data_IF_722576184195
#
_entry.id   IF_722576184195
#
_cell.length_a   1.000
_cell.length_b   1.000
_cell.length_c   1.000
_cell.angle_alpha   90.00
_cell.angle_beta   90.00
_cell.angle_gamma   90.00
#
_symmetry.space_group_name_H-M   'P 1'
#
loop_
_entity.id
_entity.type
_entity.pdbx_description
1 polymer ?
#
# COMPACT_ATOMS: atom_id res chain seq x y z
N UNK A 1 -2.99 -3.97 -11.59
CA UNK A 1 -3.19 -2.14 -11.39
C UNK A 1 -3.31 -1.65 -9.70
N UNK A 2 -3.20 -2.16 -8.50
CA UNK A 2 -3.60 -1.26 -8.04
C UNK A 2 -2.95 0.16 -7.69
N UNK A 3 -3.53 0.96 -7.20
CA UNK A 3 -3.00 2.34 -7.30
C UNK A 3 -3.00 2.19 -5.24
N UNK A 4 -1.60 2.75 -4.43
CA UNK A 4 -1.21 3.29 -3.48
C UNK A 4 -2.05 4.25 -3.18
N UNK A 5 -2.85 4.03 -2.23
CA UNK A 5 -3.32 5.08 -0.89
C UNK A 5 -2.64 5.94 -0.41
N UNK A 6 -1.12 6.81 -0.89
CA UNK A 6 -0.04 7.23 0.28
C UNK A 6 -0.77 8.58 0.56
N UNK A 7 -1.59 8.59 1.47
CA UNK A 7 -2.13 9.93 2.38
C UNK A 7 -2.64 9.32 3.34
N UNK A 8 -2.23 9.97 5.03
CA UNK A 8 -3.15 10.05 5.97
C UNK A 8 -4.35 10.21 5.41
N UNK A 9 -5.53 9.29 4.77
CA UNK A 9 -7.22 9.84 4.23
C UNK A 9 -7.27 11.30 5.18
N UNK A 10 -7.56 11.91 3.98
CA UNK A 10 -7.88 13.20 4.32
C UNK A 10 -9.13 13.78 3.40
N UNK A 11 -10.19 13.86 4.34
CA UNK A 11 -11.11 13.97 3.11
C UNK A 11 -11.11 15.17 3.00
N UNK A 12 -10.84 15.63 1.33
CA UNK A 12 -10.58 16.98 0.98
C UNK A 12 -12.14 17.56 0.82
N UNK A 13 -12.12 18.80 1.04
CA UNK A 13 -12.94 19.84 0.69
C UNK A 13 -14.48 19.65 -0.54
N UNK A 14 -15.68 19.35 0.52
CA UNK A 14 -16.32 18.54 0.15
C UNK A 14 -17.44 20.27 -0.74
N UNK A 15 -17.52 19.89 -2.06
CA UNK A 15 -18.78 20.66 -2.52
C UNK A 15 -19.90 20.14 -1.39
N UNK A 16 -20.44 21.63 -1.15
CA UNK A 16 -21.66 21.90 -0.23
C UNK A 16 -22.63 21.18 0.12
N UNK A 17 -22.82 19.94 -1.38
CA UNK A 17 -23.94 19.37 -2.01
C UNK A 17 -23.95 17.99 -1.71
N UNK A 18 -23.05 17.72 -1.76
CA UNK A 18 -23.06 15.80 -1.40
C UNK A 18 -22.36 15.68 -0.13
N UNK A 19 -23.15 14.95 0.71
CA UNK A 19 -22.89 14.92 2.10
C UNK A 19 -21.63 14.01 1.79
N UNK A 20 -21.27 14.03 3.59
CA UNK A 20 -19.91 12.94 3.76
C UNK A 20 -20.31 12.22 4.09
N UNK A 21 -19.04 11.35 3.18
CA UNK A 21 -19.42 9.92 3.26
C UNK A 21 -18.92 8.87 4.28
N UNK A 22 -19.96 8.35 4.82
CA UNK A 22 -19.56 7.81 6.34
C UNK A 22 -18.28 7.37 6.46
N UNK A 23 -17.65 6.99 5.64
CA UNK A 23 -15.87 6.79 5.76
C UNK A 23 -15.03 7.81 5.75
N UNK A 24 -15.38 9.23 6.01
CA UNK A 24 -14.46 9.99 6.29
C UNK A 24 -14.61 10.54 7.35
N UNK A 25 -16.13 9.91 7.90
CA UNK A 25 -16.51 10.92 9.33
C UNK A 25 -14.97 10.16 10.40
N UNK A 26 -14.61 11.49 11.11
CA UNK A 26 -13.96 10.89 12.37
C UNK A 26 -12.42 10.71 11.90
N UNK A 27 -12.12 10.76 10.30
CA UNK A 27 -10.71 10.63 9.96
C UNK A 27 -9.95 12.19 10.06
N UNK A 28 -8.76 12.51 9.86
CA UNK A 28 -7.80 13.59 9.82
C UNK A 28 -8.17 14.14 8.35
N UNK A 29 -7.87 15.47 8.23
CA UNK A 29 -8.24 15.95 7.03
C UNK A 29 -6.93 16.98 6.22
N UNK A 30 -6.25 16.96 5.20
CA UNK A 30 -5.25 17.03 4.21
C UNK A 30 -6.08 19.02 3.70
N UNK A 31 -5.24 19.96 4.16
CA UNK A 31 -5.61 21.05 3.42
C UNK A 31 -3.99 21.55 3.28
N UNK A 32 -4.09 21.36 1.51
CA UNK A 32 -2.83 22.18 0.75
C UNK A 32 -2.81 23.74 1.05
N UNK A 33 -3.86 24.89 1.61
CA UNK A 33 -3.43 25.93 2.37
C UNK A 33 -2.87 25.67 3.28
N UNK A 34 -3.07 24.69 4.03
CA UNK A 34 -1.53 24.96 5.18
C UNK A 34 -0.89 24.47 5.00
N UNK A 35 -0.48 23.47 3.89
CA UNK A 35 0.98 22.92 3.82
C UNK A 35 1.73 24.42 3.27
N UNK A 36 3.18 23.84 3.55
CA UNK A 36 4.31 24.94 3.41
C UNK A 36 4.75 24.41 2.20
N UNK A 37 4.93 23.17 1.82
CA UNK A 37 5.90 22.63 1.09
C UNK A 37 5.09 21.96 -0.26
N UNK A 38 3.54 22.34 -0.28
CA UNK A 38 2.86 21.83 -1.29
C UNK A 38 3.27 22.46 -2.38
N UNK A 39 3.26 21.76 -3.78
CA UNK A 39 3.71 22.51 -4.83
C UNK A 39 2.31 22.51 -5.80
N UNK A 40 1.47 21.79 -5.84
CA UNK A 40 -0.03 22.01 -6.49
C UNK A 40 -0.34 22.97 -6.06
N UNK A 41 -0.92 23.68 -7.35
CA UNK A 41 -1.41 25.00 -7.23
C UNK A 41 -2.99 24.90 -7.47
N UNK A 42 -3.65 23.77 -8.48
CA UNK A 42 -4.85 23.24 -8.62
C UNK A 42 -4.53 21.73 -9.00
N UNK A 43 -5.46 21.11 -7.61
CA UNK A 43 -5.34 19.83 -7.95
C UNK A 43 -6.20 18.85 -9.03
N UNK A 44 -5.45 18.27 -9.85
CA UNK A 44 -6.48 17.58 -11.26
C UNK A 44 -7.37 16.39 -10.14
N UNK A 45 -8.01 16.11 -10.85
CA UNK A 45 -9.24 15.31 -10.47
C UNK A 45 -8.88 13.24 -11.20
N UNK A 46 -8.23 12.55 -10.21
CA UNK A 46 -7.64 11.53 -10.98
C UNK A 46 -9.42 10.21 -10.28
N UNK A 47 -9.91 9.88 -11.78
CA UNK A 47 -10.67 9.33 -11.71
C UNK A 47 -9.82 7.45 -11.86
N UNK A 48 -9.84 6.63 -10.42
CA UNK A 48 -9.53 5.19 -10.47
C UNK A 48 -10.67 4.29 -10.70
N UNK A 49 -11.10 3.34 -11.24
CA UNK A 49 -12.18 2.44 -12.03
C UNK A 49 -11.49 1.35 -11.99
N UNK A 50 -11.31 0.68 -10.89
CA UNK A 50 -11.11 -0.98 -11.02
C UNK A 50 -11.99 -1.76 -11.48
N UNK A 51 -13.21 -1.80 -10.63
CA UNK A 51 -14.46 -2.15 -11.13
C UNK A 51 -15.96 -1.98 -10.96
N UNK A 52 -17.06 -2.15 -11.35
CA UNK A 52 -18.65 -2.01 -10.80
C UNK A 52 -18.65 -1.51 -9.21
N UNK A 53 -17.67 -2.05 -8.37
CA UNK A 53 -18.21 -2.12 -7.13
C UNK A 53 -16.89 -1.55 -6.49
N UNK A 54 -15.57 -0.93 -7.13
CA UNK A 54 -14.66 -0.56 -6.93
C UNK A 54 -13.90 0.69 -7.73
N UNK A 55 -14.46 1.80 -7.20
CA UNK A 55 -14.22 3.35 -7.65
C UNK A 55 -13.48 4.48 -7.14
N UNK A 56 -12.56 4.84 -6.95
CA UNK A 56 -12.23 6.36 -6.12
C UNK A 56 -12.18 7.34 -7.42
N UNK A 57 -12.90 8.49 -6.73
CA UNK A 57 -12.26 9.84 -7.60
C UNK A 57 -11.46 10.69 -6.38
N UNK A 58 -10.29 11.27 -6.66
CA UNK A 58 -9.22 11.77 -5.75
C UNK A 58 -8.54 12.93 -6.29
N UNK A 59 -8.41 13.89 -5.84
CA UNK A 59 -7.58 15.07 -5.90
C UNK A 59 -6.30 14.71 -5.51
N UNK A 60 -5.52 15.39 -6.87
CA UNK A 60 -4.10 15.08 -6.99
C UNK A 60 -3.69 15.98 -6.24
N UNK A 61 -1.95 15.64 -5.70
CA UNK A 61 -1.60 16.85 -4.91
C UNK A 61 0.33 16.26 -5.13
N UNK A 62 1.12 17.37 -4.82
CA UNK A 62 2.41 17.67 -4.59
C UNK A 62 3.06 17.60 -3.71
N UNK A 63 3.51 16.90 -2.62
CA UNK A 63 3.53 17.76 -0.87
C UNK A 63 4.87 16.50 -0.89
N UNK A 64 5.38 17.40 0.10
CA UNK A 64 6.67 16.29 1.09
C UNK A 64 5.72 15.40 2.20
N UNK A 65 6.15 14.31 2.21
CA UNK A 65 5.85 13.26 2.82
C UNK A 65 6.59 12.92 4.00
N UNK A 66 6.09 12.76 5.31
CA UNK A 66 7.42 12.42 6.29
C UNK A 66 6.43 11.24 7.14
N UNK A 67 7.62 10.44 7.11
CA UNK A 67 7.24 9.14 8.22
C UNK A 67 8.14 8.57 9.11
N UNK A 68 8.01 8.19 10.20
CA UNK A 68 8.42 8.47 11.27
C UNK A 68 9.25 7.16 11.01
N UNK A 69 10.48 6.76 11.41
CA UNK A 69 11.19 5.54 11.50
C UNK A 69 11.03 4.71 12.77
N UNK A 70 11.11 3.70 12.74
CA UNK A 70 11.33 2.98 14.30
C UNK A 70 12.62 3.70 15.05
N UNK A 71 13.31 4.35 14.96
CA UNK A 71 14.55 4.77 15.34
C UNK A 71 14.23 6.07 15.84
N UNK A 72 12.85 6.72 15.68
CA UNK A 72 12.12 8.36 15.85
C UNK A 72 12.82 9.08 14.66
N UNK A 73 13.71 8.57 13.88
CA UNK A 73 14.24 9.48 12.46
C UNK A 73 13.13 9.81 11.51
N UNK A 74 12.77 10.86 10.66
CA UNK A 74 11.93 11.06 9.91
C UNK A 74 12.38 10.93 8.62
N UNK A 75 11.84 9.78 8.19
CA UNK A 75 12.33 9.66 6.82
C UNK A 75 11.29 10.67 5.64
N UNK A 76 12.12 11.60 5.00
CA UNK A 76 11.47 12.63 4.59
C UNK A 76 11.30 12.19 3.01
N UNK A 77 10.09 12.10 2.22
CA UNK A 77 10.17 11.78 0.94
C UNK A 77 9.72 13.22 0.43
N UNK A 78 10.52 14.21 -0.32
CA UNK A 78 10.31 15.10 -0.97
C UNK A 78 9.06 15.41 -1.99
N UNK A 79 8.18 16.28 -2.13
CA UNK A 79 7.54 16.27 -3.72
C UNK A 79 7.08 15.01 -3.84
N UNK A 80 6.65 14.11 -3.57
CA UNK A 80 5.76 12.84 -3.56
C UNK A 80 4.24 13.33 -4.06
N UNK A 81 3.81 12.67 -5.33
CA UNK A 81 2.38 12.52 -5.97
C UNK A 81 1.70 11.71 -4.82
N UNK A 82 0.47 12.23 -4.21
CA UNK A 82 -1.02 11.22 -3.64
C UNK A 82 -2.24 12.25 -3.79
N UNK A 83 -3.24 11.21 -3.52
CA UNK A 83 -4.37 11.70 -3.61
C UNK A 83 -5.23 11.54 -2.32
N UNK A 84 -6.38 12.62 -2.26
CA UNK A 84 -7.32 12.98 -1.44
C UNK A 84 -8.48 12.71 -1.91
N UNK A 85 -9.16 11.68 -1.23
CA UNK A 85 -10.29 11.25 -2.36
C UNK A 85 -11.60 11.75 -1.94
N UNK A 86 -12.26 12.17 -2.99
CA UNK A 86 -13.50 13.36 -2.91
C UNK A 86 -14.47 12.19 -3.02
N UNK A 87 -14.58 10.78 -3.84
CA UNK A 87 -15.66 10.10 -3.90
C UNK A 87 -14.84 8.68 -3.62
N UNK A 88 -15.86 7.74 -2.79
CA UNK A 88 -15.29 6.36 -2.54
C UNK A 88 -16.39 5.67 -2.27
N UNK A 89 -16.30 5.03 -3.69
CA UNK A 89 -16.98 3.76 -3.78
C UNK A 89 -16.27 2.20 -3.85
N UNK A 90 -16.25 1.56 -2.46
CA UNK A 90 -15.10 0.62 -2.46
C UNK A 90 -15.97 -0.32 -0.93
N UNK A 91 -16.21 -1.62 -1.52
CA UNK A 91 -17.14 -2.56 -0.62
C UNK A 91 -16.44 -2.68 0.51
N UNK A 92 -14.67 -3.27 0.31
CA UNK A 92 -13.97 -3.50 1.62
C UNK A 92 -13.93 -2.46 2.23
N UNK A 93 -14.20 -0.90 2.55
CA UNK A 93 -13.96 0.37 2.62
C UNK A 93 -13.74 -0.15 4.51
N UNK A 94 -15.00 -0.49 5.13
CA UNK A 94 -14.90 -0.53 6.21
C UNK A 94 -13.75 -1.03 7.01
N UNK A 95 -12.54 -2.09 6.23
CA UNK A 95 -11.32 -2.62 6.67
C UNK A 95 -10.15 -1.66 7.16
N UNK A 96 -11.07 0.01 6.59
CA UNK A 96 -10.11 1.13 6.75
C UNK A 96 -10.26 2.24 7.77
N UNK A 97 -11.68 1.50 8.75
CA UNK A 97 -12.23 2.52 9.31
C UNK A 97 -11.07 3.30 10.19
N UNK A 98 -10.26 2.28 10.84
CA UNK A 98 -9.50 2.68 11.80
C UNK A 98 -8.37 3.46 11.66
N UNK A 99 -7.93 3.94 9.75
CA UNK A 99 -6.82 4.67 9.92
C UNK A 99 -7.04 5.75 8.96
N UNK A 100 -6.31 6.51 9.21
CA UNK A 100 -6.75 7.70 8.18
C UNK A 100 -5.68 7.17 6.68
N UNK A 101 -5.18 7.30 6.67
CA UNK A 101 -4.92 6.53 5.26
C UNK A 101 -4.48 5.20 5.10
N UNK A 102 -4.11 4.94 3.50
CA UNK A 102 -3.79 3.17 3.02
C UNK A 102 -2.17 3.66 2.36
N UNK A 103 -1.27 3.10 2.50
CA UNK A 103 -0.10 2.88 1.31
C UNK A 103 0.08 1.57 0.76
N UNK A 104 -0.18 1.59 -0.41
CA UNK A 104 -0.47 0.68 -1.43
C UNK A 104 0.28 0.08 -2.16
N UNK A 105 1.24 -0.70 -1.85
CA UNK A 105 2.83 -1.12 -2.38
C UNK A 105 2.84 -2.16 -3.37
N UNK A 106 1.50 -2.57 -3.85
CA UNK A 106 1.32 -3.18 -4.77
C UNK A 106 1.87 -2.96 -6.44
N UNK A 107 2.35 -1.81 -6.92
CA UNK A 107 3.46 -1.45 -7.67
C UNK A 107 4.39 -2.33 -8.28
N UNK A 108 4.97 -2.72 -9.04
CA UNK A 108 5.99 -3.39 -9.02
C UNK A 108 7.23 -2.77 -10.06
N UNK A 109 7.00 -2.33 -10.94
CA UNK A 109 7.56 -1.34 -11.95
C UNK A 109 7.94 0.04 -11.09
N UNK A 110 8.95 0.48 -10.36
CA UNK A 110 9.57 1.00 -9.55
C UNK A 110 9.76 2.63 -10.61
N UNK A 111 9.83 1.97 -12.06
CA UNK A 111 10.70 2.97 -12.96
C UNK A 111 9.43 3.56 -13.63
N UNK A 112 7.92 2.72 -13.30
CA UNK A 112 6.34 3.29 -14.09
C UNK A 112 6.34 4.61 -13.25
N UNK A 113 7.07 5.88 -13.68
CA UNK A 113 6.31 6.80 -13.31
C UNK A 113 4.46 7.67 -13.28
N UNK A 114 4.07 7.14 -14.41
CA UNK A 114 2.86 7.46 -14.26
C UNK A 114 1.79 6.89 -13.63
N UNK A 115 2.42 5.54 -12.75
CA UNK A 115 2.09 4.83 -11.44
C UNK A 115 2.49 4.99 -10.24
N UNK A 116 3.21 5.65 -9.95
CA UNK A 116 4.52 6.46 -9.08
C UNK A 116 3.55 6.18 -7.79
N UNK A 117 4.34 6.39 -6.71
CA UNK A 117 3.93 6.14 -5.25
C UNK A 117 5.33 6.49 -4.20
N UNK A 118 5.25 7.17 -3.28
CA UNK A 118 6.37 8.07 -2.83
C UNK A 118 7.45 6.45 -2.40
N UNK A 119 6.90 5.73 -2.08
CA UNK A 119 7.72 4.51 -2.12
C UNK A 119 8.70 4.02 -2.79
N UNK A 120 8.33 4.35 -4.09
CA UNK A 120 8.96 3.78 -5.32
C UNK A 120 10.59 4.87 -5.24
N UNK A 121 9.79 6.13 -5.02
CA UNK A 121 10.60 7.30 -4.72
C UNK A 121 12.16 6.94 -3.57
N UNK A 122 11.55 6.62 -2.78
CA UNK A 122 12.91 5.88 -1.78
C UNK A 122 13.55 4.57 -2.15
N UNK A 123 12.80 3.78 -2.75
CA UNK A 123 13.36 2.50 -3.54
C UNK A 123 14.39 3.29 -4.98
N UNK A 124 13.94 4.41 -5.47
CA UNK A 124 15.03 4.58 -6.56
C UNK A 124 16.39 5.58 -6.27
N UNK A 125 16.10 5.54 -4.85
CA UNK A 125 17.69 6.04 -4.36
C UNK A 125 18.57 5.32 -4.39
N UNK A 126 19.78 5.71 -5.35
CA UNK A 126 20.83 4.82 -5.52
C UNK A 126 21.87 4.42 -4.32
N UNK A 127 21.29 4.90 -2.94
CA UNK A 127 21.46 4.02 -1.52
C UNK A 127 20.77 2.98 -0.84
N UNK A 128 19.36 2.82 -1.62
CA UNK A 128 18.91 1.84 -1.36
C UNK A 128 18.31 0.45 -2.23
N UNK A 129 18.90 -0.40 -1.42
CA UNK A 129 18.59 -1.71 -2.74
C UNK A 129 16.66 -1.53 -3.10
N UNK A 130 16.18 -1.57 -3.89
CA UNK A 130 14.55 -1.75 -4.34
C UNK A 130 14.25 -2.83 -3.92
N UNK A 131 14.24 -3.16 -2.31
CA UNK A 131 13.43 -4.52 -1.88
C UNK A 131 12.58 -3.56 -1.04
N UNK A 132 11.67 -4.05 -0.50
CA UNK A 132 10.62 -4.41 0.17
C UNK A 132 10.23 -5.19 1.28
N UNK A 133 10.47 -5.31 2.63
CA UNK A 133 10.06 -6.10 3.34
C UNK A 133 8.93 -5.66 4.43
N UNK A 134 8.17 -6.82 4.42
CA UNK A 134 6.80 -6.58 5.98
C UNK A 134 7.40 -7.92 7.01
N UNK A 135 7.37 -7.28 8.18
CA UNK A 135 7.50 -8.63 9.08
C UNK A 135 6.41 -8.27 10.15
N UNK A 136 5.95 -9.50 10.00
CA UNK A 136 4.56 -9.40 11.06
C UNK A 136 4.65 -10.38 12.39
N UNK A 137 5.29 -10.07 13.35
CA UNK A 137 5.58 -11.00 14.58
C UNK A 137 3.96 -11.35 14.85
N UNK A 138 3.95 -12.69 15.63
CA UNK A 138 2.54 -12.63 16.15
C UNK A 138 2.13 -11.78 17.17
N UNK A 139 1.00 -11.77 17.19
CA UNK A 139 0.22 -11.01 18.24
C UNK A 139 0.56 -10.92 19.78
N UNK A 140 1.19 -11.99 19.85
CA UNK A 140 1.65 -11.85 21.26
C UNK A 140 2.96 -11.76 21.88
N UNK A 141 4.02 -11.45 20.55
CA UNK A 141 5.32 -11.32 20.83
C UNK A 141 5.35 -9.02 21.31
N UNK A 142 6.16 -9.10 21.84
CA UNK A 142 6.68 -8.02 21.91
C UNK A 142 7.61 -6.83 20.92
N UNK A 143 7.72 -7.88 19.86
CA UNK A 143 8.32 -7.08 18.94
C UNK A 143 7.18 -6.14 17.45
N UNK A 144 8.07 -5.22 17.59
CA UNK A 144 7.12 -4.13 16.70
C UNK A 144 7.02 -4.62 15.12
N UNK A 145 5.77 -4.79 14.60
CA UNK A 145 5.59 -5.26 13.06
C UNK A 145 6.38 -4.13 12.31
N UNK A 146 7.13 -4.24 11.32
CA UNK A 146 7.62 -3.39 10.56
C UNK A 146 7.58 -3.61 8.91
N UNK A 147 7.71 -2.14 8.18
CA UNK A 147 8.08 -2.61 6.84
C UNK A 147 9.01 -2.05 6.96
N UNK A 148 10.29 -2.49 5.99
CA UNK A 148 11.47 -1.90 5.94
C UNK A 148 11.48 -1.94 4.54
N UNK A 149 12.40 -0.40 4.03
CA UNK A 149 12.85 -0.36 2.60
C UNK A 149 14.33 -0.60 2.37
N UNK A 150 14.42 -0.88 1.37
CA UNK A 150 16.19 -1.19 1.21
C UNK A 150 16.56 -2.45 2.16
N UNK A 151 16.03 -2.69 2.67
CA UNK A 151 16.47 -4.34 3.51
C UNK A 151 15.79 -4.94 3.59
N UNK A 152 16.49 -6.27 4.09
CA UNK A 152 15.55 -7.82 4.82
C UNK A 152 15.53 -7.35 6.05
N UNK A 153 14.79 -7.68 7.22
CA UNK A 153 14.48 -7.40 8.34
C UNK A 153 15.10 -8.59 8.78
N UNK A 154 16.27 -9.08 9.52
CA UNK A 154 16.96 -10.07 9.66
C UNK A 154 16.83 -10.42 10.93
N UNK A 155 16.08 -9.32 11.86
CA UNK A 155 16.38 -9.70 13.39
C UNK A 155 14.56 -9.92 13.11
N UNK A 156 13.57 -9.94 12.46
CA UNK A 156 12.21 -10.09 12.86
C UNK A 156 12.26 -12.01 11.70
N UNK A 157 12.85 -11.49 10.74
CA UNK A 157 13.07 -12.82 9.55
C UNK A 157 13.99 -13.84 10.07
N UNK A 158 14.43 -13.54 11.28
CA UNK A 158 15.66 -14.38 11.55
C UNK A 158 14.83 -15.54 11.62
N UNK A 159 15.86 -16.80 10.85
CA UNK A 159 16.04 -18.61 11.05
C UNK A 159 14.80 -19.10 11.19
N UNK A 160 13.89 -19.16 10.05
CA UNK A 160 13.09 -20.15 9.90
C UNK A 160 13.70 -20.60 8.64
N UNK A 161 14.34 -22.27 8.66
CA UNK A 161 14.82 -22.63 7.49
C UNK A 161 14.74 -22.55 6.20
N UNK A 162 15.38 -21.47 5.16
CA UNK A 162 14.75 -20.60 3.69
C UNK A 162 13.89 -19.91 3.93
N UNK A 163 14.55 -18.33 3.64
CA UNK A 163 14.00 -17.51 2.70
C UNK A 163 13.97 -18.13 1.07
N UNK A 164 12.77 -18.35 0.87
CA UNK A 164 12.74 -19.22 -0.01
C UNK A 164 12.09 -18.01 -1.54
N UNK A 165 12.75 -17.76 -2.72
CA UNK A 165 12.59 -16.74 -3.35
C UNK A 165 11.86 -17.34 -4.61
N UNK A 166 10.68 -16.43 -5.13
CA UNK A 166 9.86 -17.27 -5.96
C UNK A 166 10.24 -16.07 -7.20
N UNK A 167 9.78 -16.37 -8.24
CA UNK A 167 9.49 -15.61 -9.61
C UNK A 167 8.50 -15.38 -9.70
N UNK A 168 8.29 -14.12 -9.86
CA UNK A 168 6.53 -13.12 -9.94
C UNK A 168 6.34 -13.22 -11.59
N UNK A 169 4.96 -13.53 -11.40
CA UNK A 169 4.26 -14.34 -12.47
C UNK A 169 3.90 -13.00 -13.58
N UNK A 170 4.37 -11.65 -13.15
CA UNK A 170 3.61 -10.46 -14.08
C UNK A 170 4.72 -9.31 -12.94
N UNK A 171 5.46 -8.31 -13.91
CA UNK A 171 6.17 -7.12 -13.19
C UNK A 171 5.29 -5.95 -13.22
N UNK A 172 4.24 -6.34 -13.70
CA UNK A 172 3.28 -5.27 -13.96
C UNK A 172 1.74 -4.78 -12.96
N UNK A 173 1.65 -5.75 -11.86
CA UNK A 173 0.36 -5.62 -11.56
C UNK A 173 0.87 -5.70 -9.69
N UNK A 174 0.89 -7.45 -9.70
CA UNK A 174 0.58 -7.78 -7.74
C UNK A 174 1.71 -8.67 -7.77
N UNK A 175 2.11 -8.80 -6.69
CA UNK A 175 3.46 -9.60 -6.48
C UNK A 175 3.00 -11.12 -6.27
N UNK A 176 2.14 -11.63 -7.53
CA UNK A 176 1.57 -13.05 -7.83
C UNK A 176 2.71 -13.62 -8.04
N UNK A 177 2.50 -14.73 -7.55
CA UNK A 177 3.81 -15.90 -7.29
C UNK A 177 3.09 -17.34 -8.05
N UNK A 178 3.57 -18.35 -8.41
CA UNK A 178 3.41 -19.49 -8.87
C UNK A 178 3.53 -20.54 -7.40
N UNK A 179 2.39 -21.44 -7.40
CA UNK A 179 2.64 -22.38 -5.97
C UNK A 179 2.51 -23.53 -6.60
N UNK A 180 2.71 -24.89 -6.03
CA UNK A 180 2.61 -26.07 -6.83
C UNK A 180 1.71 -27.04 -6.03
N UNK A 181 1.11 -26.48 -4.82
CA UNK A 181 0.16 -27.60 -4.44
C UNK A 181 0.26 -26.69 -2.76
N UNK A 182 -0.92 -27.07 -2.00
CA UNK A 182 -1.17 -26.88 -0.30
C UNK A 182 -1.56 -27.61 0.06
N UNK A 183 -0.83 -28.43 1.34
CA UNK A 183 -1.47 -29.42 2.55
C UNK A 183 -1.49 -29.08 3.29
N UNK A 184 -2.09 -29.94 3.67
CA UNK A 184 -3.07 -29.66 5.22
C UNK A 184 -2.60 -30.87 6.09
N UNK A 185 -2.33 -31.14 6.70
CA UNK A 185 -1.56 -32.32 7.48
C UNK A 185 -1.36 -33.38 6.69
N UNK A 186 -1.69 -34.58 6.26
CA UNK A 186 -1.45 -35.96 5.06
C UNK A 186 -1.83 -35.57 3.93
N UNK A 187 -2.89 -34.59 3.82
CA UNK A 187 -3.91 -33.89 2.49
C UNK A 187 -3.29 -33.14 1.88
N UNK A 188 -3.19 -33.16 0.30
CA UNK A 188 -2.57 -32.25 -0.62
C UNK A 188 -3.52 -31.84 -1.53
N UNK A 189 -3.57 -30.51 -1.79
CA UNK A 189 -4.12 -30.49 -2.91
C UNK A 189 -3.35 -29.61 -3.70
N UNK A 190 -4.19 -29.99 -5.40
CA UNK A 190 -2.87 -29.65 -6.32
C UNK A 190 -3.53 -29.37 -7.50
N UNK A 191 -3.75 -28.37 -8.43
CA UNK A 191 -4.27 -28.55 -9.70
C UNK A 191 -3.34 -29.21 -10.74
N UNK A 192 -3.89 -30.30 -11.03
CA UNK A 192 -3.19 -30.86 -12.46
C UNK A 192 -2.77 -30.78 -13.72
N UNK A 193 -3.95 -29.24 -13.88
CA UNK A 193 -3.61 -29.08 -15.12
C UNK A 193 -3.53 -27.45 -15.19
N UNK A 194 -3.51 -26.93 -14.60
CA UNK A 194 -3.53 -25.32 -14.55
C UNK A 194 -2.23 -25.27 -13.19
N UNK A 195 -1.68 -23.68 -13.32
CA UNK A 195 -0.81 -23.24 -12.40
C UNK A 195 -1.62 -22.91 -11.66
N UNK A 196 -1.67 -23.03 -10.16
CA UNK A 196 -2.29 -22.10 -9.19
C UNK A 196 -1.35 -20.95 -8.64
N UNK A 197 -1.92 -19.72 -8.22
CA UNK A 197 -1.23 -18.30 -7.92
C UNK A 197 -1.81 -17.38 -6.77
N UNK A 198 -0.82 -17.30 -6.06
CA UNK A 198 -0.78 -16.78 -4.49
C UNK A 198 -0.36 -14.94 -4.84
N UNK A 199 -0.54 -14.39 -3.80
CA UNK A 199 0.53 -12.78 -3.53
C UNK A 199 0.08 -12.60 -1.93
N UNK A 200 1.15 -11.89 -1.61
CA UNK A 200 0.33 -11.86 0.12
C UNK A 200 -0.53 -10.22 -0.13
N UNK A 201 -1.26 -10.28 1.16
CA UNK A 201 -2.54 -9.74 1.11
C UNK A 201 -2.22 -9.15 2.63
N UNK A 202 -1.46 -7.81 2.79
CA UNK A 202 -1.47 -7.17 4.24
C UNK A 202 -2.43 -6.94 4.95
N UNK A 203 -3.70 -6.67 4.52
CA UNK A 203 -5.31 -6.75 5.72
C UNK A 203 -5.79 -8.01 5.58
N UNK A 204 -5.92 -9.02 4.95
CA UNK A 204 -6.51 -10.22 5.56
C UNK A 204 -5.77 -10.93 6.60
N UNK A 205 -6.22 -11.19 7.66
CA UNK A 205 -5.95 -11.42 8.67
C UNK A 205 -5.84 -13.08 8.54
N UNK A 206 -6.42 -13.67 6.94
CA UNK A 206 -6.35 -15.40 7.05
C UNK A 206 -5.89 -15.64 5.40
N UNK A 207 -5.57 -16.63 5.04
CA UNK A 207 -5.45 -17.33 4.01
C UNK A 207 -6.99 -17.23 3.10
N UNK A 208 -7.14 -16.55 1.85
CA UNK A 208 -8.38 -16.82 1.13
C UNK A 208 -7.62 -17.50 0.35
N UNK A 209 -8.65 -19.03 -0.42
CA UNK A 209 -8.30 -19.92 -1.05
C UNK A 209 -9.45 -19.38 -2.21
#
# INVERSE_FOLDING_TARGET
MFYLILSQHYCGFQDRNAGSHDFCDGKAEYSHLLSRTCRTVIPHRRYSVYSHKRKVIAYEYDDDITINQVNDQPLKIINAAFGTPSVLRWTDATKYRLVDGVLGLSSLNINDFLHDNPIHKVLRSPSTDPIITIALPPRSSYMTPTLTLGASDDELCSTSDKQVTEKLVSTTNRYDFAYSSISIGNTTFSLQWSSAFAYIHTIKPYIAV
#
